data_IF_021231015833
#
_entry.id   IF_021231015833
#
_cell.length_a   1.000
_cell.length_b   1.000
_cell.length_c   1.000
_cell.angle_alpha   90.00
_cell.angle_beta   90.00
_cell.angle_gamma   90.00
#
_symmetry.space_group_name_H-M   'P 1'
#
loop_
_entity.id
_entity.type
_entity.pdbx_description
1 polymer ?
#
# COMPACT_ATOMS: atom_id res chain seq x y z
N UNK A 1 -13.45 5.41 -15.52
CA UNK A 1 -13.18 5.23 -14.25
C UNK A 1 -13.73 5.82 -13.40
N UNK A 2 -13.49 5.58 -12.02
CA UNK A 2 -14.57 5.64 -11.09
C UNK A 2 -13.48 5.58 -9.69
N UNK A 3 -14.16 6.32 -8.92
CA UNK A 3 -13.84 6.63 -7.80
C UNK A 3 -14.50 6.65 -6.53
N UNK A 4 -13.98 6.75 -5.31
CA UNK A 4 -14.68 6.69 -4.04
C UNK A 4 -13.77 7.48 -2.97
N UNK A 5 -14.73 7.74 -2.01
CA UNK A 5 -13.99 9.14 -1.28
C UNK A 5 -14.09 7.32 0.40
N UNK A 6 -13.09 7.41 0.95
CA UNK A 6 -12.95 6.77 2.47
C UNK A 6 -12.41 7.79 3.16
N UNK A 7 -13.13 7.91 4.32
CA UNK A 7 -12.49 8.49 5.64
C UNK A 7 -11.85 7.75 6.59
N UNK A 8 -10.31 7.65 6.80
CA UNK A 8 -9.97 6.68 7.71
C UNK A 8 -9.18 7.43 9.00
N UNK A 9 -9.59 7.11 10.29
CA UNK A 9 -8.85 7.57 11.34
C UNK A 9 -7.85 8.81 10.85
N UNK A 10 -6.59 8.18 9.99
CA UNK A 10 -5.40 8.72 9.70
C UNK A 10 -5.66 10.01 8.50
N UNK A 11 -6.97 10.70 7.77
CA UNK A 11 -7.59 11.28 6.93
C UNK A 11 -8.04 10.52 6.02
N UNK A 12 -8.73 11.77 4.93
CA UNK A 12 -9.53 10.62 3.74
C UNK A 12 -9.14 10.27 2.74
N UNK A 13 -9.07 9.36 2.38
CA UNK A 13 -8.58 8.42 1.25
C UNK A 13 -9.38 8.37 0.07
N UNK A 14 -8.73 8.41 -0.87
CA UNK A 14 -9.54 8.22 -2.48
C UNK A 14 -9.01 7.14 -3.16
N UNK A 15 -9.99 6.02 -3.69
CA UNK A 15 -9.40 4.84 -4.13
C UNK A 15 -10.44 5.28 -5.84
N UNK A 16 -9.55 4.73 -6.39
CA UNK A 16 -9.66 4.73 -7.97
C UNK A 16 -9.57 3.23 -8.31
N UNK A 17 -10.72 3.10 -9.48
CA UNK A 17 -10.98 2.05 -9.93
C UNK A 17 -11.35 1.85 -11.40
N UNK A 18 -11.00 0.64 -12.81
CA UNK A 18 -11.40 0.73 -13.22
C UNK A 18 -12.79 -0.25 -13.63
N UNK A 19 -13.28 -0.29 -12.54
CA UNK A 19 -14.41 -0.89 -12.65
C UNK A 19 -14.13 -2.65 -11.60
N UNK A 20 -13.25 -3.05 -12.60
CA UNK A 20 -13.06 -4.67 -11.69
C UNK A 20 -11.76 -4.35 -11.14
N UNK A 21 -10.49 -3.28 -11.38
CA UNK A 21 -9.32 -3.82 -10.22
C UNK A 21 -9.38 -2.47 -9.39
N UNK A 22 -9.08 -2.32 -8.20
CA UNK A 22 -8.60 -1.07 -7.37
C UNK A 22 -6.56 -1.17 -8.39
N UNK A 23 -7.16 0.41 -9.01
CA UNK A 23 -5.97 0.98 -9.67
C UNK A 23 -4.77 1.99 -8.62
N UNK A 24 -5.82 2.56 -7.41
CA UNK A 24 -5.19 3.12 -6.89
C UNK A 24 -5.88 3.37 -5.38
N UNK A 25 -5.20 3.62 -4.33
CA UNK A 25 -5.91 4.05 -2.92
C UNK A 25 -4.57 4.76 -2.00
N UNK A 26 -5.00 5.94 -2.26
CA UNK A 26 -4.32 6.87 -1.58
C UNK A 26 -4.82 8.55 -0.43
N UNK A 27 -3.93 8.29 0.56
CA UNK A 27 -4.18 9.76 1.26
C UNK A 27 -4.40 10.98 0.65
N UNK A 28 -5.14 11.53 0.44
CA UNK A 28 -4.98 12.86 -0.44
C UNK A 28 -4.25 13.50 -0.10
N UNK A 29 -3.29 13.74 0.96
CA UNK A 29 -2.35 15.02 1.27
C UNK A 29 -0.69 13.81 1.51
N UNK A 30 -0.98 12.92 0.31
CA UNK A 30 0.38 12.04 0.42
C UNK A 30 1.13 12.59 -1.06
N UNK A 31 2.43 12.16 -0.90
CA UNK A 31 3.18 12.86 -2.05
C UNK A 31 2.70 11.51 -3.29
N UNK A 32 3.17 12.01 -4.37
CA UNK A 32 2.86 11.29 -6.07
C UNK A 32 1.07 10.98 -5.63
N UNK A 33 0.40 12.02 -4.91
CA UNK A 33 -0.81 11.86 -5.54
C UNK A 33 -1.44 13.03 -5.53
N UNK A 34 -1.93 13.74 -6.95
CA UNK A 34 -2.70 14.66 -7.02
C UNK A 34 -3.80 14.44 -7.40
N UNK A 35 -4.61 15.53 -6.89
CA UNK A 35 -6.39 15.15 -7.49
C UNK A 35 -6.60 15.37 -8.59
N UNK A 36 -5.97 15.83 -10.02
CA UNK A 36 -6.37 15.80 -11.26
C UNK A 36 -6.43 14.17 -12.11
N UNK A 37 -6.12 13.34 -10.79
CA UNK A 37 -6.28 11.66 -11.04
C UNK A 37 -7.59 11.04 -10.62
N UNK A 38 -8.76 12.22 -10.14
CA UNK A 38 -9.93 12.28 -10.67
C UNK A 38 -10.95 12.76 -11.21
N UNK A 39 -10.30 13.40 -12.20
CA UNK A 39 -11.25 14.83 -13.06
C UNK A 39 -12.09 14.40 -13.52
N UNK A 40 -11.51 12.96 -14.21
CA UNK A 40 -12.20 12.63 -15.77
C UNK A 40 -12.85 11.31 -14.81
N UNK A 41 -13.14 10.33 -13.28
CA UNK A 41 -13.59 9.90 -12.35
C UNK A 41 -14.86 9.89 -12.44
N UNK A 42 -16.17 8.82 -12.36
CA UNK A 42 -17.32 9.19 -11.99
C UNK A 42 -17.27 8.46 -10.54
N UNK A 43 -17.63 9.38 -9.52
CA UNK A 43 -17.81 8.98 -7.94
C UNK A 43 -18.76 7.68 -7.76
N UNK A 44 -18.31 6.65 -7.69
CA UNK A 44 -19.36 5.51 -7.19
C UNK A 44 -18.98 4.29 -6.48
N UNK A 45 -19.55 4.50 -5.16
CA UNK A 45 -19.41 3.71 -3.83
C UNK A 45 -19.68 2.41 -4.32
N UNK A 46 -20.50 1.67 -5.22
CA UNK A 46 -21.42 0.66 -5.20
C UNK A 46 -20.79 -0.43 -5.95
N UNK A 47 -19.31 -0.08 -6.35
CA UNK A 47 -18.49 -1.20 -7.19
C UNK A 47 -18.28 -2.20 -6.18
N UNK A 48 -17.99 -3.50 -6.53
CA UNK A 48 -18.14 -5.03 -5.91
C UNK A 48 -16.47 -4.38 -5.71
N UNK A 49 -15.61 -3.88 -6.44
CA UNK A 49 -14.32 -3.50 -5.85
C UNK A 49 -14.04 -2.38 -4.85
N UNK A 50 -14.77 -1.62 -4.32
CA UNK A 50 -14.38 -0.47 -3.30
C UNK A 50 -15.42 -1.24 -2.43
N UNK A 51 -16.47 -1.80 -2.50
CA UNK A 51 -17.18 -2.44 -1.47
C UNK A 51 -16.11 -3.40 -0.81
N UNK A 52 -15.50 -4.41 -1.63
CA UNK A 52 -13.98 -5.11 -1.03
C UNK A 52 -12.93 -4.31 -0.72
N UNK A 53 -12.67 -3.15 -0.95
CA UNK A 53 -11.96 -2.16 -0.16
C UNK A 53 -12.34 -1.41 1.02
N UNK A 54 -13.50 -1.03 1.04
CA UNK A 54 -13.86 -0.50 2.13
C UNK A 54 -14.00 -1.18 3.40
N UNK A 55 -14.99 -2.71 3.04
CA UNK A 55 -14.70 -3.95 4.55
C UNK A 55 -13.60 -3.56 4.68
N UNK A 56 -11.76 -4.25 3.79
CA UNK A 56 -10.75 -4.45 4.13
C UNK A 56 -10.50 -2.97 5.26
N UNK A 57 -10.48 -1.67 4.70
CA UNK A 57 -10.16 -0.60 5.75
C UNK A 57 -10.97 -0.62 6.56
N UNK A 58 -11.89 -0.90 7.26
CA UNK A 58 -13.07 -0.81 8.06
C UNK A 58 -12.56 -1.68 8.95
N UNK A 59 -12.17 -3.13 8.87
CA UNK A 59 -12.01 -4.50 9.35
C UNK A 59 -10.40 -3.96 10.11
N UNK A 60 -9.44 -3.56 8.96
CA UNK A 60 -8.19 -3.13 9.37
C UNK A 60 -8.10 -1.69 10.29
N UNK A 61 -8.85 -0.90 10.57
CA UNK A 61 -8.95 -0.33 11.63
C UNK A 61 -9.35 -0.22 12.16
N UNK A 62 -10.55 -1.05 12.47
CA UNK A 62 -11.00 -1.99 13.71
C UNK A 62 -9.80 -2.99 14.69
N UNK A 63 -8.75 -2.80 14.20
CA UNK A 63 -7.85 -3.63 14.52
C UNK A 63 -7.92 -5.04 13.94
N UNK A 64 -8.37 -5.21 13.35
CA UNK A 64 -8.70 -7.11 12.89
C UNK A 64 -7.33 -7.14 11.76
N UNK A 65 -7.14 -8.69 12.14
CA UNK A 65 -6.19 -9.08 11.08
C UNK A 65 -6.63 -9.42 9.74
N UNK A 66 -6.18 -8.34 8.95
CA UNK A 66 -6.94 -8.07 7.49
C UNK A 66 -6.11 -9.15 6.58
N UNK A 67 -6.70 -9.70 5.40
CA UNK A 67 -6.74 -10.44 4.17
C UNK A 67 -6.49 -9.72 2.88
N UNK A 68 -5.59 -9.49 2.04
CA UNK A 68 -5.47 -8.86 1.07
C UNK A 68 -6.04 -9.22 -0.29
N UNK A 69 -5.75 -10.45 -0.04
CA UNK A 69 -5.84 -11.67 -1.10
C UNK A 69 -7.05 -11.83 -2.27
N UNK A 70 -8.17 -11.24 -1.87
CA UNK A 70 -9.35 -10.85 -2.45
C UNK A 70 -9.92 -9.84 -3.05
N UNK A 71 -8.60 -9.09 -2.70
CA UNK A 71 -9.09 -7.56 -3.31
C UNK A 71 -8.36 -7.76 -5.29
N UNK A 72 -9.15 -7.66 -6.07
CA UNK A 72 -8.63 -7.58 -7.11
C UNK A 72 -7.61 -6.29 -7.57
N UNK A 73 -6.25 -6.10 -7.67
CA UNK A 73 -5.43 -5.35 -8.10
C UNK A 73 -4.64 -4.88 -9.63
N UNK A 74 -4.60 -3.76 -9.80
CA UNK A 74 -3.95 -3.57 -10.90
C UNK A 74 -3.38 -2.81 -11.12
N UNK A 75 -1.80 -2.84 -11.54
CA UNK A 75 -0.95 -2.05 -11.05
C UNK A 75 -0.45 -1.61 -12.62
N UNK A 76 -0.27 -0.17 -12.64
CA UNK A 76 0.42 0.40 -14.01
C UNK A 76 1.74 0.94 -13.39
N UNK A 77 3.13 -0.06 -13.42
CA UNK A 77 4.25 0.68 -13.37
C UNK A 77 4.77 -0.68 -13.99
N UNK A 78 6.06 -0.25 -13.64
CA UNK A 78 7.47 -0.97 -14.46
C UNK A 78 7.47 -2.40 -13.52
N UNK A 79 8.17 -3.32 -14.52
CA UNK A 79 8.07 -4.92 -13.94
C UNK A 79 8.92 -4.81 -12.75
N UNK A 80 10.00 -3.86 -12.17
CA UNK A 80 10.86 -3.86 -11.42
C UNK A 80 9.93 -3.46 -10.25
N UNK A 81 8.98 -2.09 -10.22
CA UNK A 81 8.37 -1.57 -9.11
C UNK A 81 7.19 -3.36 -9.54
N UNK A 82 6.55 -3.97 -10.13
CA UNK A 82 5.72 -4.98 -9.71
C UNK A 82 6.47 -5.83 -8.74
N UNK A 83 7.44 -6.20 -9.42
CA UNK A 83 8.21 -7.28 -8.33
C UNK A 83 8.25 -6.84 -6.99
N UNK A 84 8.76 -5.84 -6.82
CA UNK A 84 9.03 -5.29 -5.64
C UNK A 84 7.58 -4.93 -4.44
N UNK A 85 6.42 -4.56 -5.44
CA UNK A 85 5.47 -4.22 -4.63
C UNK A 85 4.23 -5.62 -4.35
N UNK A 86 4.84 -6.64 -5.36
CA UNK A 86 4.14 -8.28 -5.09
C UNK A 86 4.89 -8.82 -3.74
N UNK A 87 6.33 -8.28 -3.05
CA UNK A 87 7.19 -8.99 -2.59
C UNK A 87 6.90 -8.20 -1.05
N UNK A 88 6.22 -7.07 -1.48
CA UNK A 88 5.80 -5.84 -0.07
C UNK A 88 4.28 -6.12 0.03
N UNK A 89 3.41 -6.72 -0.92
CA UNK A 89 2.04 -7.55 -0.59
C UNK A 89 2.02 -8.11 0.30
N UNK A 90 2.98 -9.36 0.25
CA UNK A 90 3.13 -10.22 0.99
C UNK A 90 4.21 -10.23 2.54
N UNK A 91 4.11 -8.99 2.56
CA UNK A 91 4.45 -8.79 4.22
C UNK A 91 2.82 -9.23 4.86
N UNK A 92 3.34 -9.96 5.76
CA UNK A 92 2.33 -10.35 6.28
C UNK A 92 1.97 -9.19 7.96
N UNK A 93 0.91 -9.40 8.07
CA UNK A 93 0.19 -8.17 9.60
C UNK A 93 1.01 -8.67 10.62
N UNK A 94 1.62 -7.22 10.85
CA UNK A 94 2.45 -7.26 12.09
C UNK A 94 3.53 -7.85 11.88
N UNK A 95 4.21 -7.81 10.44
CA UNK A 95 5.55 -8.25 10.34
C UNK A 95 6.24 -6.61 9.27
N UNK A 96 7.79 -7.06 9.22
CA UNK A 96 8.05 -5.94 8.64
C UNK A 96 9.51 -7.00 7.77
N UNK A 97 9.74 -6.40 6.98
CA UNK A 97 10.90 -6.39 6.09
C UNK A 97 11.65 -5.52 5.95
N UNK A 98 12.99 -4.95 6.20
CA UNK A 98 13.89 -3.94 5.42
C UNK A 98 13.90 -4.39 4.09
N UNK A 99 14.46 -2.58 3.21
CA UNK A 99 14.68 -2.40 2.10
C UNK A 99 15.55 -3.52 1.61
N UNK A 100 16.67 -3.65 2.44
CA UNK A 100 17.83 -4.74 2.15
C UNK A 100 17.33 -6.25 1.81
N UNK A 101 16.38 -6.53 2.93
CA UNK A 101 15.55 -8.04 2.84
C UNK A 101 15.24 -8.21 1.28
N UNK A 102 14.18 -7.10 1.32
CA UNK A 102 13.26 -7.02 -0.55
C UNK A 102 14.44 -7.11 -1.60
N UNK A 103 15.75 -6.38 -1.37
CA UNK A 103 16.51 -6.51 -2.33
C UNK A 103 17.42 -8.05 -2.58
N UNK A 104 17.72 -8.80 -1.20
CA UNK A 104 18.43 -10.01 -1.27
C UNK A 104 17.05 -11.22 -1.96
N UNK A 105 15.59 -11.06 -1.27
CA UNK A 105 14.72 -11.71 -1.87
C UNK A 105 14.90 -11.60 -3.48
N UNK A 106 14.32 -10.18 -4.56
CA UNK A 106 14.82 -10.06 -5.82
C UNK A 106 16.27 -10.37 -6.49
N UNK A 107 17.41 -10.74 -5.83
CA UNK A 107 18.42 -11.75 -6.10
C UNK A 107 18.05 -12.90 -6.37
N UNK A 108 17.37 -13.45 -4.94
CA UNK A 108 16.95 -15.04 -4.98
C UNK A 108 16.08 -15.48 -6.44
N UNK A 109 15.16 -14.22 -6.71
CA UNK A 109 13.98 -14.68 -7.70
C UNK A 109 15.02 -14.57 -9.05
N UNK A 110 15.66 -13.49 -9.20
CA UNK A 110 15.81 -13.37 -10.68
C UNK A 110 17.23 -13.56 -10.95
N UNK A 111 18.30 -13.60 -10.12
CA UNK A 111 19.75 -13.84 -10.16
C UNK A 111 20.09 -12.07 -10.35
N UNK A 112 19.67 -11.06 -10.60
CA UNK A 112 19.86 -9.73 -10.60
C UNK A 112 19.83 -8.37 -9.11
N UNK A 113 21.44 -8.40 -9.11
CA UNK A 113 21.62 -7.51 -8.20
C UNK A 113 20.73 -6.26 -8.09
N UNK A 114 20.26 -6.00 -7.02
CA UNK A 114 19.30 -4.43 -7.07
C UNK A 114 19.88 -3.62 -5.80
N UNK A 115 19.67 -2.59 -5.54
CA UNK A 115 19.75 -1.75 -4.37
C UNK A 115 18.69 -1.67 -3.06
N UNK A 116 19.14 -1.45 -1.82
CA UNK A 116 18.04 -0.73 -1.12
C UNK A 116 17.37 0.66 -1.16
N UNK A 117 18.51 1.27 -2.24
CA UNK A 117 17.83 2.46 -2.74
C UNK A 117 16.69 2.49 -3.54
N UNK A 118 16.76 1.32 -5.10
CA UNK A 118 16.20 1.20 -5.68
C UNK A 118 15.03 0.43 -5.35
N UNK A 119 14.97 -0.22 -4.33
CA UNK A 119 13.80 -0.88 -3.71
C UNK A 119 12.58 0.07 -2.76
N UNK A 120 13.95 0.92 -2.36
CA UNK A 120 12.78 2.52 -1.65
C UNK A 120 11.96 3.58 -2.73
N UNK A 121 12.69 3.54 -3.54
CA UNK A 121 12.31 4.21 -4.83
C UNK A 121 11.13 3.75 -5.11
N UNK A 122 11.09 2.26 -5.57
CA UNK A 122 9.65 1.33 -5.79
C UNK A 122 8.88 1.88 -4.64
N UNK A 123 9.17 1.19 -3.34
CA UNK A 123 8.41 1.40 -2.38
C UNK A 123 7.68 2.78 -2.48
N UNK A 124 8.31 3.38 -2.17
CA UNK A 124 7.97 5.24 -2.62
C UNK A 124 6.58 5.12 -3.27
N UNK A 125 6.65 4.83 -4.30
CA UNK A 125 5.72 5.09 -5.54
C UNK A 125 4.45 3.52 -5.76
N UNK A 126 4.43 3.44 -4.59
CA UNK A 126 3.29 2.41 -4.33
C UNK A 126 1.72 2.93 -4.44
N UNK A 127 0.92 2.87 -5.00
CA UNK A 127 -0.35 3.81 -5.33
C UNK A 127 -1.33 3.22 -4.64
N UNK A 128 -1.03 1.88 -3.54
CA UNK A 128 -2.09 0.84 -3.31
C UNK A 128 -1.89 1.75 -1.63
N UNK A 129 -1.89 2.26 -0.94
CA UNK A 129 -1.59 2.40 -0.01
C UNK A 129 -2.31 1.29 1.26
N UNK A 130 -1.86 0.82 2.61
CA UNK A 130 -2.42 -0.04 2.99
C UNK A 130 -2.61 -1.46 2.94
N UNK A 131 -3.50 -1.71 1.50
CA UNK A 131 -3.78 -2.95 1.00
C UNK A 131 -2.04 -3.62 0.28
N UNK A 132 -1.18 -2.61 -0.28
CA UNK A 132 -0.16 -2.83 -0.40
C UNK A 132 0.94 -2.28 0.51
N UNK A 133 0.91 -3.13 1.67
CA UNK A 133 1.64 -2.72 3.49
C UNK A 133 3.49 -1.78 3.33
N UNK A 134 3.36 -0.89 2.13
CA UNK A 134 4.46 -0.45 2.49
C UNK A 134 4.81 0.38 4.07
N UNK A 135 4.19 0.72 4.48
CA UNK A 135 4.46 0.79 5.89
C UNK A 135 5.08 0.17 6.98
N UNK A 136 5.14 -1.54 6.25
CA UNK A 136 5.53 -2.37 6.93
C UNK A 136 6.89 -2.76 6.55
N UNK A 137 8.03 -1.85 5.44
CA UNK A 137 9.36 -1.63 4.94
C UNK A 137 9.83 -0.54 5.70
N UNK A 138 10.89 -0.89 6.32
CA UNK A 138 11.80 -0.05 7.30
C UNK A 138 13.24 -0.39 6.81
N UNK A 139 14.39 0.68 7.59
CA UNK A 139 15.41 0.51 7.40
C UNK A 139 16.04 -0.66 8.30
N UNK A 140 17.47 -0.99 7.91
CA UNK A 140 17.98 -1.83 8.23
C UNK A 140 18.17 -2.00 9.57
N UNK A 141 18.52 -0.78 10.52
CA UNK A 141 18.67 -0.89 11.68
C UNK A 141 16.97 -0.21 12.67
N UNK A 142 16.17 -0.69 11.95
CA UNK A 142 14.57 -0.57 12.60
C UNK A 142 13.86 0.85 12.10
N UNK A 143 15.31 1.91 11.81
CA UNK A 143 14.37 3.37 11.45
C UNK A 143 13.29 3.21 10.56
N UNK A 144 12.33 3.92 11.11
CA UNK A 144 11.34 4.18 10.41
C UNK A 144 11.67 5.71 9.02
N UNK A 145 11.74 4.97 7.88
CA UNK A 145 12.18 5.94 6.74
C UNK A 145 11.25 5.89 5.51
N UNK A 146 11.17 6.69 5.19
CA UNK A 146 10.47 6.79 4.00
C UNK A 146 8.48 5.81 3.95
N UNK A 147 7.51 7.09 3.55
CA UNK A 147 6.37 6.79 3.23
C UNK A 147 5.68 7.83 2.94
N UNK A 148 4.85 7.41 1.77
CA UNK A 148 4.23 8.69 1.15
C UNK A 148 3.15 9.25 1.87
N UNK A 149 2.73 8.65 2.58
CA UNK A 149 1.78 9.10 3.43
C UNK A 149 2.51 10.06 4.22
N UNK A 150 3.60 9.98 5.02
CA UNK A 150 4.01 10.48 5.82
C UNK A 150 4.37 9.41 7.46
N UNK A 151 5.95 9.89 7.73
CA UNK A 151 5.95 8.91 9.09
C UNK A 151 5.48 8.75 10.37
N UNK A 152 4.63 9.81 10.43
CA UNK A 152 3.53 9.79 11.29
C UNK A 152 2.79 9.18 11.02
N UNK A 153 1.97 8.73 10.05
CA UNK A 153 0.96 7.36 9.32
C UNK A 153 1.68 6.52 9.33
N UNK A 154 2.84 6.34 8.53
CA UNK A 154 3.66 4.69 9.07
C UNK A 154 3.78 4.25 10.33
N UNK A 155 4.03 5.28 11.40
CA UNK A 155 4.13 4.79 12.91
C UNK A 155 2.99 4.16 13.29
N UNK A 156 1.71 4.79 13.32
CA UNK A 156 0.29 4.54 13.71
C UNK A 156 -0.09 3.49 13.55
N UNK A 157 0.28 3.09 11.65
CA UNK A 157 0.16 2.08 11.38
C UNK A 157 0.45 0.67 11.83
N UNK A 158 1.56 0.55 11.93
CA UNK A 158 2.58 0.20 12.63
C UNK A 158 2.32 -0.37 14.35
N UNK A 159 1.99 0.34 14.65
CA UNK A 159 1.17 0.80 16.24
C UNK A 159 0.12 0.02 16.36
N UNK A 160 -1.01 -0.06 15.25
CA UNK A 160 -2.74 -0.53 14.75
C UNK A 160 -2.01 -2.05 14.85
N UNK A 161 -1.28 -2.33 13.88
CA UNK A 161 -0.94 -3.45 13.71
C UNK A 161 -0.10 -4.59 14.94
N UNK A 162 1.01 -3.71 16.16
CA UNK A 162 1.45 -3.90 16.84
C UNK A 162 0.81 -4.66 18.25
N UNK A 163 -0.52 -3.46 18.58
CA UNK A 163 -1.51 -4.16 19.57
C UNK A 163 -2.30 -5.15 19.39
N UNK A 164 -2.55 -5.56 17.85
CA UNK A 164 -3.28 -7.05 17.64
C UNK A 164 -2.58 -8.12 17.55
N UNK A 165 -1.07 -8.24 17.38
CA UNK A 165 -0.33 -9.20 17.33
C UNK A 165 -0.87 -10.55 18.42
N UNK A 166 -1.55 -11.26 18.30
CA UNK A 166 -1.60 -12.65 18.86
C UNK A 166 -0.09 -13.13 19.43
#
# INVERSE_FOLDING_TARGET
MFYFNYYSPLGKMIAISDERNLLGLYFVDQKYFDLSKIYHCVENDKLKVFVQCKKFLDDYFSGKIVDNSNIPICLHCTDFCKMVLDIVKNIGYGKTLTYKEIAEKIFLLTGKKTSARAVGNAVGHNPISIIIPCHRVIGSNGALTGYAGGLDKKKILLQIEAKNKL
#
